data_IF_940106672954
#
_entry.id   IF_940106672954
#
_cell.length_a   1.000
_cell.length_b   1.000
_cell.length_c   1.000
_cell.angle_alpha   90.00
_cell.angle_beta   90.00
_cell.angle_gamma   90.00
#
_symmetry.space_group_name_H-M   'P 1'
#
loop_
_entity.id
_entity.type
_entity.pdbx_description
1 polymer ?
#
# COMPACT_ATOMS: atom_id res chain seq x y z
N UNK A 1 3.70 -1.09 14.94
CA UNK A 1 2.45 -0.62 14.88
C UNK A 1 1.65 -0.88 13.87
N UNK A 2 0.59 -1.25 13.25
CA UNK A 2 -0.64 -1.98 12.79
C UNK A 2 -0.36 -0.90 11.61
N UNK A 3 -0.03 -2.22 10.48
CA UNK A 3 0.26 -1.66 9.11
C UNK A 3 -0.75 -0.70 8.61
N UNK A 4 -2.45 -0.72 8.76
CA UNK A 4 -3.30 -0.02 8.06
C UNK A 4 -2.95 1.62 8.99
N UNK A 5 -2.76 1.61 10.02
CA UNK A 5 -2.42 2.99 10.94
C UNK A 5 -0.87 3.77 10.21
N UNK A 6 0.07 3.01 9.38
CA UNK A 6 1.30 3.25 9.36
C UNK A 6 0.63 4.22 7.67
N UNK A 7 -0.19 3.20 6.82
CA UNK A 7 -0.87 3.85 5.61
C UNK A 7 -1.20 5.13 5.73
N UNK A 8 -1.83 4.96 6.41
CA UNK A 8 -2.94 6.40 7.02
C UNK A 8 -1.92 7.28 7.48
N UNK A 9 -1.48 7.56 7.79
CA UNK A 9 0.06 7.99 8.25
C UNK A 9 0.73 8.83 7.32
N UNK A 10 0.94 7.78 6.49
CA UNK A 10 2.20 8.69 5.23
C UNK A 10 0.88 8.93 3.89
N UNK A 11 -0.23 9.18 3.99
CA UNK A 11 -1.31 9.32 2.65
C UNK A 11 -2.53 9.71 3.46
N UNK A 12 -2.27 10.83 3.88
CA UNK A 12 -3.47 11.36 5.05
C UNK A 12 -4.55 12.11 4.52
N UNK A 13 -3.83 12.76 3.54
CA UNK A 13 -4.65 13.48 2.33
C UNK A 13 -5.27 12.41 1.15
N UNK A 14 -4.96 11.49 0.83
CA UNK A 14 -5.10 10.31 -0.22
C UNK A 14 -6.46 9.78 0.66
N UNK A 15 -6.08 9.27 2.26
CA UNK A 15 -7.10 8.62 3.10
C UNK A 15 -8.16 9.16 3.23
N UNK A 16 -8.40 10.42 3.25
CA UNK A 16 -9.97 11.15 3.72
C UNK A 16 -10.30 11.86 2.12
N UNK A 17 -9.55 12.28 1.50
CA UNK A 17 -10.39 11.89 0.05
C UNK A 17 -10.72 10.64 -0.60
N UNK A 18 -10.38 9.35 -0.65
CA UNK A 18 -10.64 8.56 -1.37
C UNK A 18 -11.77 7.64 -0.05
N UNK A 19 -11.23 8.06 1.52
CA UNK A 19 -11.80 6.46 2.30
C UNK A 19 -12.83 7.95 3.25
N UNK A 20 -12.28 9.00 3.81
CA UNK A 20 -13.18 9.76 4.74
C UNK A 20 -14.64 10.54 3.68
N UNK A 21 -14.71 10.81 2.46
CA UNK A 21 -15.23 11.56 1.84
C UNK A 21 -16.45 10.63 1.50
N UNK A 22 -15.94 9.25 0.88
CA UNK A 22 -17.07 7.95 0.34
C UNK A 22 -17.79 7.42 1.71
N UNK A 23 -17.11 7.31 2.36
CA UNK A 23 -17.57 6.98 4.05
C UNK A 23 -18.90 7.97 4.55
N UNK A 24 -19.10 9.13 4.25
CA UNK A 24 -20.03 10.36 4.79
C UNK A 24 -20.82 10.39 3.79
N UNK A 25 -21.42 9.87 2.58
CA UNK A 25 -22.15 9.75 1.85
C UNK A 25 -22.86 8.67 2.71
N UNK A 26 -23.66 7.45 2.67
CA UNK A 26 -24.45 6.71 3.42
C UNK A 26 -24.64 7.27 4.57
N UNK A 27 -23.69 8.27 5.18
CA UNK A 27 -24.25 8.76 6.66
C UNK A 27 -25.46 9.74 6.32
N UNK A 28 -24.93 10.65 4.85
CA UNK A 28 -25.84 11.74 4.68
C UNK A 28 -27.44 11.04 3.98
N UNK A 29 -27.53 9.84 3.47
CA UNK A 29 -28.30 9.22 3.23
C UNK A 29 -29.50 8.90 3.86
N UNK A 30 -28.39 8.10 5.40
CA UNK A 30 -29.24 7.60 6.48
C UNK A 30 -30.10 8.74 7.50
N UNK A 31 -29.90 10.16 7.54
CA UNK A 31 -30.11 11.27 8.15
C UNK A 31 -31.46 11.85 7.38
N UNK A 32 -31.35 11.22 6.28
CA UNK A 32 -32.82 12.41 5.83
C UNK A 32 -34.23 11.56 5.33
N UNK A 33 -34.30 10.25 6.42
CA UNK A 33 -35.44 9.27 6.47
C UNK A 33 -35.66 9.28 5.11
N UNK A 34 -35.50 9.80 3.84
CA UNK A 34 -35.79 8.79 2.62
C UNK A 34 -35.82 7.87 3.08
N UNK A 35 -36.83 6.30 2.11
CA UNK A 35 -37.43 5.66 1.62
C UNK A 35 -35.94 4.91 0.58
N UNK A 36 -35.04 5.18 1.33
CA UNK A 36 -33.88 4.49 1.02
C UNK A 36 -34.15 3.44 1.18
N UNK A 37 -33.77 2.37 -0.22
CA UNK A 37 -34.56 0.75 -0.02
C UNK A 37 -33.05 0.37 0.57
N UNK A 38 -33.26 -0.58 1.84
CA UNK A 38 -32.22 -1.07 2.72
C UNK A 38 -30.97 -1.40 1.23
N UNK A 39 -31.24 -2.13 0.53
CA UNK A 39 -30.37 -2.32 -1.00
C UNK A 39 -29.23 -1.09 -1.32
N UNK A 40 -29.85 -0.36 -1.18
CA UNK A 40 -28.98 1.21 -1.26
C UNK A 40 -27.80 1.45 -0.60
N UNK A 41 -28.33 1.46 0.75
CA UNK A 41 -27.59 1.24 1.76
C UNK A 41 -26.42 0.25 2.12
N UNK A 42 -26.84 -1.06 1.81
CA UNK A 42 -25.41 -1.68 1.68
C UNK A 42 -24.82 -1.66 0.57
N UNK A 43 -25.35 -1.41 -0.50
CA UNK A 43 -24.38 -1.04 -1.64
C UNK A 43 -23.28 0.03 -1.35
N UNK A 44 -23.53 1.06 -0.50
CA UNK A 44 -22.86 1.73 0.41
C UNK A 44 -21.71 1.48 1.24
N UNK A 45 -22.27 1.00 2.01
CA UNK A 45 -21.70 0.32 3.04
C UNK A 45 -20.25 -0.93 2.41
N UNK A 46 -20.69 -1.57 1.30
CA UNK A 46 -19.91 -2.67 0.56
C UNK A 46 -18.70 -1.78 -0.46
N UNK A 47 -19.67 -0.66 -1.22
CA UNK A 47 -18.37 0.41 -1.63
C UNK A 47 -17.31 1.07 -1.04
N UNK A 48 -17.99 1.66 0.15
CA UNK A 48 -16.72 2.22 1.63
C UNK A 48 -16.43 0.44 1.70
N UNK A 49 -15.92 -0.15 2.22
CA UNK A 49 -15.13 -0.90 2.67
C UNK A 49 -14.17 -1.62 1.41
N UNK A 50 -14.42 -1.66 0.39
CA UNK A 50 -13.86 -2.25 -0.85
C UNK A 50 -12.81 -1.05 -1.10
N UNK A 51 -13.58 0.22 -1.35
CA UNK A 51 -12.86 1.24 -1.62
C UNK A 51 -11.46 1.45 -0.29
N UNK A 52 -11.79 1.36 1.00
CA UNK A 52 -10.70 0.99 2.14
C UNK A 52 -9.57 0.41 2.08
N UNK A 53 -10.34 -1.19 1.72
CA UNK A 53 -9.39 -2.15 1.45
C UNK A 53 -8.44 -2.17 0.41
N UNK A 54 -8.64 -1.43 -1.00
CA UNK A 54 -8.36 -0.93 -2.01
C UNK A 54 -6.52 -0.16 -1.39
N UNK A 55 -7.55 1.18 -0.82
CA UNK A 55 -6.52 1.92 -0.46
C UNK A 55 -5.34 1.70 0.50
N UNK A 56 -5.73 0.33 1.34
CA UNK A 56 -4.87 -0.03 2.29
C UNK A 56 -3.35 -1.18 1.39
N UNK A 57 -4.09 -1.25 0.23
CA UNK A 57 -3.19 -2.61 -0.90
C UNK A 57 -2.18 -1.76 -1.87
N UNK A 58 -2.73 -0.39 -1.94
CA UNK A 58 -1.92 0.07 -2.76
C UNK A 58 -0.60 1.07 -1.75
N UNK A 59 -1.20 1.49 -0.80
CA UNK A 59 -0.68 2.39 -0.03
C UNK A 59 0.59 1.46 0.51
N UNK A 60 0.15 -0.11 0.99
CA UNK A 60 1.39 -1.17 1.48
C UNK A 60 2.05 -1.39 0.44
N UNK A 61 1.89 -1.27 -1.01
CA UNK A 61 2.74 -1.10 -1.96
C UNK A 61 4.01 -0.34 -2.27
N UNK A 62 3.58 0.16 -2.32
CA UNK A 62 4.72 1.82 -2.32
C UNK A 62 5.21 1.77 -1.06
N UNK A 63 4.60 1.77 0.15
CA UNK A 63 5.19 1.89 1.57
C UNK A 63 6.44 0.57 1.30
N UNK A 64 6.00 -1.04 1.03
CA UNK A 64 6.84 -1.75 1.22
C UNK A 64 8.29 -1.23 -0.01
N UNK A 65 7.87 -1.10 -1.27
CA UNK A 65 8.85 -0.32 -1.88
C UNK A 65 10.10 1.04 -1.46
N UNK A 66 9.59 1.63 -0.72
CA UNK A 66 10.44 2.57 0.13
C UNK A 66 10.86 2.14 1.25
N UNK A 67 10.10 1.13 1.84
CA UNK A 67 10.91 0.46 2.88
C UNK A 67 12.47 -0.58 2.39
N UNK A 68 12.20 -0.83 1.12
CA UNK A 68 13.21 -1.50 0.63
C UNK A 68 14.01 -0.76 -0.28
N UNK A 69 14.02 0.46 -0.63
CA UNK A 69 14.90 1.41 -0.84
C UNK A 69 15.43 1.94 0.37
N UNK A 70 15.21 1.93 1.19
CA UNK A 70 15.41 2.83 2.51
C UNK A 70 17.02 1.99 2.99
N UNK A 71 16.43 0.18 3.22
CA UNK A 71 17.29 -0.61 3.32
C UNK A 71 18.69 -0.85 2.39
N UNK A 72 18.50 -0.64 1.24
CA UNK A 72 19.16 -0.78 -0.29
C UNK A 72 19.90 0.21 0.34
N UNK A 73 19.68 1.47 0.03
CA UNK A 73 20.60 3.03 0.11
C UNK A 73 20.96 3.01 1.66
N UNK A 74 20.63 2.68 2.61
CA UNK A 74 21.84 2.62 4.23
C UNK A 74 22.77 1.77 3.73
N UNK A 75 22.67 -0.14 3.74
CA UNK A 75 23.75 -0.36 3.28
C UNK A 75 24.10 -0.27 1.83
N UNK A 76 23.97 0.43 1.16
CA UNK A 76 25.37 0.69 -0.39
C UNK A 76 24.76 -0.25 -0.96
N UNK A 77 24.05 -1.43 -1.09
CA UNK A 77 23.19 -2.49 -2.27
C UNK A 77 23.47 -2.21 -3.28
N UNK A 78 24.46 -2.77 -4.13
CA UNK A 78 24.64 -2.74 -5.21
C UNK A 78 23.32 -3.43 -6.46
N UNK A 79 23.11 -3.29 -7.63
CA UNK A 79 22.31 -3.90 -8.13
C UNK A 79 22.38 -5.58 -8.41
N UNK A 80 23.78 -5.48 -8.61
CA UNK A 80 24.06 -7.36 -9.17
C UNK A 80 24.24 -7.77 -7.45
N UNK A 81 24.29 -7.17 -6.46
CA UNK A 81 24.15 -7.93 -5.06
C UNK A 81 22.91 -7.81 -4.42
N UNK A 82 22.36 -6.71 -5.01
CA UNK A 82 20.73 -7.03 -4.77
C UNK A 82 19.78 -8.04 -5.47
N UNK A 83 20.61 -8.67 -6.71
CA UNK A 83 19.77 -9.67 -7.79
C UNK A 83 20.40 -11.07 -6.83
N UNK A 84 21.16 -11.27 -6.50
CA UNK A 84 21.71 -12.11 -5.91
C UNK A 84 21.31 -12.71 -4.78
N UNK A 85 21.04 -11.77 -3.67
CA UNK A 85 20.27 -12.04 -2.29
C UNK A 85 19.10 -12.22 -2.97
N UNK A 86 17.95 -11.58 -3.85
CA UNK A 86 16.67 -11.77 -3.75
C UNK A 86 16.49 -12.61 -4.94
N UNK A 87 16.92 -12.75 -5.58
CA UNK A 87 17.14 -13.93 -7.07
C UNK A 87 16.07 -12.84 -8.21
N UNK A 88 16.04 -11.87 -7.32
CA UNK A 88 15.39 -10.63 -8.86
C UNK A 88 15.65 -10.82 -10.20
N UNK A 89 14.68 -11.01 -11.59
CA UNK A 89 15.24 -10.49 -12.93
C UNK A 89 15.18 -9.00 -12.74
N UNK A 90 16.13 -8.77 -14.05
CA UNK A 90 16.24 -7.09 -14.35
C UNK A 90 14.36 -6.62 -15.45
N UNK A 91 13.50 -7.48 -15.00
CA UNK A 91 12.12 -7.45 -15.55
C UNK A 91 11.45 -6.88 -14.15
N UNK A 92 11.60 -7.69 -12.94
CA UNK A 92 10.82 -7.40 -11.88
C UNK A 92 11.60 -6.33 -10.99
N UNK A 93 12.87 -5.56 -11.46
CA UNK A 93 13.37 -4.72 -10.79
C UNK A 93 14.32 -3.56 -11.59
N UNK A 94 13.69 -2.15 -11.68
CA UNK A 94 14.47 -1.26 -12.27
C UNK A 94 14.83 -0.19 -11.59
N UNK A 95 15.61 -0.04 -11.95
CA UNK A 95 17.16 1.14 -11.37
C UNK A 95 16.64 2.57 -12.37
N UNK A 96 15.76 3.69 -11.21
CA UNK A 96 15.99 4.68 -12.22
C UNK A 96 16.55 6.03 -10.94
N UNK A 97 17.37 6.55 -11.08
CA UNK A 97 17.98 7.46 -10.61
C UNK A 97 18.12 7.47 -9.22
N UNK A 98 19.03 6.26 -8.69
CA UNK A 98 19.34 5.57 -7.43
C UNK A 98 18.19 5.03 -6.95
N UNK A 99 17.24 4.69 -7.58
CA UNK A 99 15.95 4.14 -6.73
C UNK A 99 15.45 3.21 -7.40
N UNK A 100 15.20 1.61 -6.59
CA UNK A 100 14.86 0.26 -7.53
C UNK A 100 13.35 0.57 -7.20
N UNK A 101 12.78 0.39 -8.65
CA UNK A 101 10.98 0.06 -8.97
C UNK A 101 10.99 -1.41 -8.67
N UNK A 102 10.33 -1.94 -7.69
CA UNK A 102 10.00 -3.07 -7.64
C UNK A 102 8.44 -3.43 -7.93
N UNK A 103 8.70 -4.32 -9.52
CA UNK A 103 7.21 -4.76 -10.27
C UNK A 103 6.98 -5.89 -9.74
N UNK A 104 6.98 -6.14 -8.80
CA UNK A 104 6.48 -7.72 -7.57
C UNK A 104 5.30 -6.89 -7.48
N UNK A 105 4.62 -8.52 -6.48
CA UNK A 105 3.28 -8.34 -6.05
C UNK A 105 3.92 -7.70 -4.68
N UNK A 106 3.14 -7.13 -3.38
CA UNK A 106 3.33 -7.21 -2.44
C UNK A 106 3.53 -8.24 -1.48
N UNK A 107 3.10 -9.14 -1.45
CA UNK A 107 3.63 -10.47 -0.45
C UNK A 107 5.15 -11.02 -0.95
N UNK A 108 5.72 -10.31 -2.69
CA UNK A 108 6.98 -10.76 -2.56
C UNK A 108 8.17 -9.46 -2.20
N UNK A 109 7.39 -8.41 -2.37
CA UNK A 109 8.34 -7.11 -1.82
C UNK A 109 8.58 -7.33 -0.20
N UNK A 110 7.39 -7.82 0.32
CA UNK A 110 7.62 -8.25 2.24
C UNK A 110 8.21 -9.27 2.31
N UNK A 111 7.99 -10.48 1.46
CA UNK A 111 9.46 -11.70 1.10
C UNK A 111 10.80 -10.92 1.36
N UNK A 112 10.83 -10.09 0.11
CA UNK A 112 12.53 -9.27 -0.05
C UNK A 112 12.97 -8.64 1.11
N UNK A 113 12.02 -7.98 1.71
CA UNK A 113 12.12 -6.75 2.62
C UNK A 113 12.70 -7.59 4.00
N UNK A 114 12.18 -8.57 4.28
CA UNK A 114 12.72 -9.52 5.40
C UNK A 114 13.74 -10.46 4.62
N UNK A 115 14.16 -10.57 3.63
CA UNK A 115 15.47 -10.87 3.37
C UNK A 115 16.67 -10.05 3.75
N UNK A 116 16.42 -9.18 3.17
CA UNK A 116 17.65 -8.18 3.38
C UNK A 116 17.77 -7.43 4.52
N UNK A 117 16.50 -7.33 5.82
CA UNK A 117 16.74 -7.13 7.11
C UNK A 117 17.52 -8.33 7.56
N UNK A 118 17.36 -9.66 7.51
CA UNK A 118 17.90 -10.99 7.95
C UNK A 118 19.58 -10.92 7.29
N UNK A 119 19.86 -10.38 6.64
CA UNK A 119 21.11 -9.99 6.06
C UNK A 119 21.76 -9.21 6.42
N UNK A 120 21.38 -8.13 6.83
CA UNK A 120 21.66 -6.89 7.49
C UNK A 120 21.51 -6.41 8.33
N UNK A 121 20.43 -6.69 9.29
CA UNK A 121 20.03 -6.40 10.54
C UNK A 121 20.78 -7.34 11.42
#
# INVERSE_FOLDING_TARGET
>A
MNTIIKNIKQRPKQFILCVGIPCLWPLLLLWDNIKIESFIVIIGIGMSIMVFVNFNMNASHEVLGEELNQIIKKHGVSKEHLFEITGLTKYEVTEKDHQFEFHVSPGRKKKYLNMLKEYYE
#
